data_IF_716062333554
#
_entry.id   IF_716062333554
#
_cell.length_a   1.000
_cell.length_b   1.000
_cell.length_c   1.000
_cell.angle_alpha   90.00
_cell.angle_beta   90.00
_cell.angle_gamma   90.00
#
_symmetry.space_group_name_H-M   'P 1'
#
loop_
_entity.id
_entity.type
_entity.pdbx_description
1 polymer ?
#
# COMPACT_ATOMS: atom_id res chain seq x y z
N UNK A 1 15.28 -47.71 -8.60
CA UNK A 1 14.17 -47.35 -7.14
C UNK A 1 13.32 -45.91 -7.67
N UNK A 2 12.18 -46.01 -7.23
CA UNK A 2 11.31 -44.95 -7.34
C UNK A 2 11.74 -43.73 -6.37
N UNK A 3 12.21 -42.51 -6.65
CA UNK A 3 12.34 -41.17 -6.39
C UNK A 3 10.78 -41.01 -5.48
N UNK A 4 10.52 -41.05 -4.27
CA UNK A 4 9.77 -40.25 -3.49
C UNK A 4 9.25 -39.05 -3.59
N UNK A 5 8.75 -38.39 -4.53
CA UNK A 5 8.43 -37.41 -4.34
C UNK A 5 7.41 -37.07 -3.55
N UNK A 6 8.41 -36.11 -2.56
CA UNK A 6 7.52 -35.81 -1.19
C UNK A 6 6.12 -35.13 -1.43
N UNK A 7 5.26 -35.49 -0.98
CA UNK A 7 3.43 -35.87 -0.94
C UNK A 7 3.02 -34.28 -0.17
N UNK A 8 4.27 -33.42 0.90
CA UNK A 8 3.90 -32.39 0.99
C UNK A 8 4.71 -31.11 0.74
N UNK A 9 4.17 -30.12 0.22
CA UNK A 9 5.22 -28.60 -0.50
C UNK A 9 6.10 -28.30 1.19
N UNK A 10 7.48 -28.38 0.40
CA UNK A 10 8.39 -27.97 1.87
C UNK A 10 8.65 -26.78 1.81
N UNK A 11 8.60 -25.88 2.78
CA UNK A 11 8.36 -24.77 2.58
C UNK A 11 10.03 -24.21 2.97
N UNK A 12 10.93 -23.53 2.25
CA UNK A 12 12.31 -23.16 2.21
C UNK A 12 12.17 -21.88 3.42
N UNK A 13 13.35 -21.39 4.30
CA UNK A 13 13.75 -20.99 5.07
C UNK A 13 12.95 -19.58 4.71
N UNK A 14 13.28 -19.26 3.66
CA UNK A 14 12.96 -17.62 3.06
C UNK A 14 11.07 -17.70 2.70
N UNK A 15 10.59 -18.78 2.48
CA UNK A 15 8.99 -18.78 2.03
C UNK A 15 8.37 -18.40 3.81
N UNK A 16 8.60 -19.52 4.87
CA UNK A 16 8.52 -19.63 5.98
C UNK A 16 8.79 -17.77 6.57
N UNK A 17 9.17 -17.02 6.23
CA UNK A 17 9.57 -15.60 7.21
C UNK A 17 8.93 -15.24 6.43
N UNK A 18 8.19 -15.22 4.73
CA UNK A 18 7.62 -14.54 4.29
C UNK A 18 6.07 -14.89 4.88
N UNK A 19 5.53 -16.18 5.13
CA UNK A 19 4.20 -16.55 5.79
C UNK A 19 4.10 -16.23 6.85
N UNK A 20 5.37 -15.83 7.40
CA UNK A 20 5.05 -15.55 9.19
C UNK A 20 4.87 -13.70 8.88
N UNK A 21 5.97 -13.08 8.06
CA UNK A 21 5.88 -11.30 8.19
C UNK A 21 4.39 -11.10 7.48
N UNK A 22 4.05 -11.96 6.66
CA UNK A 22 3.27 -11.29 5.42
C UNK A 22 1.44 -11.08 6.69
N UNK A 23 1.53 -12.42 7.12
CA UNK A 23 0.98 -12.88 8.30
C UNK A 23 0.68 -11.42 9.16
N UNK A 24 1.39 -11.28 10.08
CA UNK A 24 1.63 -10.49 11.25
C UNK A 24 0.95 -8.85 10.57
N UNK A 25 1.90 -8.44 9.47
CA UNK A 25 1.46 -7.39 9.20
C UNK A 25 0.21 -7.40 8.48
N UNK A 26 -0.80 -8.43 7.90
CA UNK A 26 -1.86 -8.57 7.63
C UNK A 26 -2.95 -8.25 8.85
N UNK A 27 -2.61 -8.87 9.70
CA UNK A 27 -3.59 -8.64 11.11
C UNK A 27 -3.26 -7.56 11.92
N UNK A 28 -2.15 -6.71 11.39
CA UNK A 28 -1.92 -5.40 11.94
C UNK A 28 -2.88 -4.71 11.47
N UNK A 29 -3.06 -4.46 9.80
CA UNK A 29 -3.81 -3.97 8.72
C UNK A 29 -5.41 -4.04 9.11
N UNK A 30 -5.95 -5.36 9.80
CA UNK A 30 -6.98 -5.99 10.06
C UNK A 30 -7.74 -5.09 11.43
N UNK A 31 -6.50 -4.93 12.26
CA UNK A 31 -6.79 -4.93 13.42
C UNK A 31 -7.18 -2.94 13.60
N UNK A 32 -6.36 -2.46 12.85
CA UNK A 32 -6.42 -1.18 12.22
C UNK A 32 -7.97 -0.90 12.16
N UNK A 33 -8.13 -1.90 10.62
CA UNK A 33 -9.75 -1.83 9.92
C UNK A 33 -10.63 -1.53 11.37
N UNK A 34 -10.68 -2.58 11.93
CA UNK A 34 -11.57 -3.06 13.05
C UNK A 34 -11.18 -1.81 13.89
N UNK A 35 -10.28 -1.63 14.33
CA UNK A 35 -10.40 -0.41 15.21
C UNK A 35 -11.00 0.94 14.55
N UNK A 36 -10.94 0.90 13.49
CA UNK A 36 -11.56 2.31 12.70
C UNK A 36 -13.14 1.96 12.64
N UNK A 37 -13.50 0.63 12.25
CA UNK A 37 -15.03 0.09 12.32
C UNK A 37 -15.51 0.60 13.56
N UNK A 38 -14.93 0.24 14.66
CA UNK A 38 -15.61 0.11 16.00
C UNK A 38 -15.65 1.85 16.29
N UNK A 39 -14.43 2.73 16.49
CA UNK A 39 -14.45 3.73 17.34
C UNK A 39 -14.81 5.07 16.11
N UNK A 40 -14.85 4.70 14.68
CA UNK A 40 -15.60 6.12 13.77
C UNK A 40 -17.30 6.25 14.55
N UNK A 41 -18.11 5.00 14.47
CA UNK A 41 -19.38 5.41 14.61
C UNK A 41 -19.53 6.19 16.20
N UNK A 42 -18.55 5.37 17.33
CA UNK A 42 -18.55 5.99 18.94
C UNK A 42 -17.77 7.76 18.93
N UNK A 43 -16.68 7.87 18.00
CA UNK A 43 -16.45 8.98 18.58
C UNK A 43 -15.87 10.28 17.00
N UNK A 44 -16.71 10.05 16.22
CA UNK A 44 -16.64 10.94 15.00
C UNK A 44 -15.86 11.55 14.36
N UNK A 45 -15.45 11.81 13.80
CA UNK A 45 -14.52 12.45 13.17
C UNK A 45 -13.79 13.14 13.87
N UNK A 46 -13.69 14.04 14.70
CA UNK A 46 -13.27 14.58 15.62
C UNK A 46 -12.22 14.45 16.48
N UNK A 47 -12.85 13.09 17.16
CA UNK A 47 -11.60 12.35 18.32
C UNK A 47 -10.92 11.72 17.64
N UNK A 48 -10.84 10.98 16.43
CA UNK A 48 -10.08 10.02 15.82
C UNK A 48 -8.09 10.32 15.61
N UNK A 49 -8.12 11.98 16.22
CA UNK A 49 -7.08 12.35 16.13
C UNK A 49 -5.79 12.42 16.59
N UNK A 50 -6.04 11.63 18.14
CA UNK A 50 -5.05 11.37 19.01
C UNK A 50 -4.64 9.74 19.27
N UNK A 51 -5.97 8.49 19.29
CA UNK A 51 -5.74 7.24 19.43
C UNK A 51 -5.36 6.32 18.13
N UNK A 52 -5.69 6.99 16.99
CA UNK A 52 -5.83 6.09 15.42
C UNK A 52 -4.55 6.17 15.22
N UNK A 53 -4.79 7.80 14.97
CA UNK A 53 -3.29 8.09 13.81
C UNK A 53 -2.53 8.00 14.66
N UNK A 54 -1.99 7.66 16.26
CA UNK A 54 -0.60 7.15 16.26
C UNK A 54 -0.43 5.69 15.79
N UNK A 55 -1.57 4.91 16.11
CA UNK A 55 -1.41 3.75 15.85
C UNK A 55 -1.38 3.36 14.32
N UNK A 56 -1.64 4.44 13.27
CA UNK A 56 -1.78 4.05 11.68
C UNK A 56 -0.62 4.52 11.45
N UNK A 57 0.07 5.65 12.12
CA UNK A 57 1.70 6.09 11.65
C UNK A 57 2.29 5.14 12.48
N UNK A 58 1.96 4.30 13.37
CA UNK A 58 3.41 3.33 13.78
C UNK A 58 3.36 2.35 12.40
N UNK A 59 2.03 1.69 12.58
CA UNK A 59 2.13 0.69 11.41
C UNK A 59 2.55 0.87 9.90
N UNK A 60 2.16 1.74 9.23
CA UNK A 60 2.82 2.40 8.20
C UNK A 60 4.13 2.69 8.00
N UNK A 61 4.72 2.97 8.99
CA UNK A 61 6.19 3.55 9.34
C UNK A 61 6.95 1.70 9.56
N UNK A 62 6.09 1.16 9.85
CA UNK A 62 6.88 -0.52 10.55
C UNK A 62 6.65 -0.91 9.08
N UNK A 63 5.89 -1.03 8.45
CA UNK A 63 5.61 -1.74 6.90
C UNK A 63 6.61 -1.16 6.33
N UNK A 64 6.75 0.24 6.23
CA UNK A 64 8.19 1.31 5.28
C UNK A 64 9.55 0.48 5.24
N UNK A 65 9.82 0.14 7.00
CA UNK A 65 10.99 -0.15 7.40
C UNK A 65 11.01 -1.70 7.13
N UNK A 66 10.22 -2.63 7.22
CA UNK A 66 9.71 -4.12 7.04
C UNK A 66 10.30 -4.54 5.54
N UNK A 67 9.95 -3.33 4.24
CA UNK A 67 9.04 -3.48 2.88
C UNK A 67 11.31 -3.27 2.27
N UNK A 68 11.55 -1.94 3.00
CA UNK A 68 12.98 -1.69 2.51
C UNK A 68 13.76 -2.68 3.40
N UNK A 69 13.71 -3.19 4.15
CA UNK A 69 14.45 -4.19 5.07
C UNK A 69 15.05 -5.67 4.13
N UNK A 70 13.16 -5.99 3.85
CA UNK A 70 12.97 -7.03 2.78
C UNK A 70 13.48 -7.14 1.34
N UNK A 71 13.77 -5.41 0.61
CA UNK A 71 14.51 -5.22 -0.51
C UNK A 71 15.68 -5.49 -0.50
N UNK A 72 16.45 -4.48 0.93
CA UNK A 72 18.01 -4.44 1.10
C UNK A 72 18.53 -6.01 1.22
N UNK A 73 18.10 -6.62 2.33
CA UNK A 73 18.38 -8.02 2.55
C UNK A 73 18.43 -9.08 1.30
N UNK A 74 16.97 -9.02 1.10
CA UNK A 74 16.66 -10.42 0.29
C UNK A 74 16.75 -10.24 -1.57
N UNK A 75 16.08 -9.18 -1.59
CA UNK A 75 15.53 -9.07 -2.97
C UNK A 75 16.48 -8.48 -3.65
N UNK A 76 17.71 -7.67 -3.10
CA UNK A 76 18.73 -7.53 -3.92
C UNK A 76 19.74 -8.65 -4.21
N UNK A 77 19.26 -9.42 -3.56
CA UNK A 77 20.79 -10.81 -4.08
C UNK A 77 19.82 -12.32 -3.85
N UNK A 78 18.83 -12.09 -4.76
CA UNK A 78 18.12 -13.14 -5.71
C UNK A 78 18.07 -12.49 -7.10
N UNK A 79 18.68 -13.15 -7.95
CA UNK A 79 18.97 -12.95 -9.32
C UNK A 79 17.53 -13.36 -9.88
N UNK A 80 16.92 -12.82 -10.59
CA UNK A 80 15.39 -13.81 -11.16
C UNK A 80 14.07 -12.83 -11.46
N UNK A 81 13.71 -13.23 -12.62
CA UNK A 81 12.21 -12.91 -12.73
C UNK A 81 11.12 -14.34 -11.83
N UNK A 82 10.07 -13.46 -11.51
CA UNK A 82 9.25 -13.85 -10.93
C UNK A 82 8.57 -14.98 -11.81
N UNK A 83 9.03 -16.71 -11.47
CA UNK A 83 8.55 -17.79 -12.26
C UNK A 83 7.38 -18.94 -11.14
N UNK A 84 6.47 -19.45 -12.22
CA UNK A 84 5.95 -20.11 -11.18
C UNK A 84 6.54 -20.85 -9.96
N UNK A 85 7.56 -21.43 -9.94
CA UNK A 85 8.62 -21.98 -8.99
C UNK A 85 9.10 -20.77 -7.81
N UNK A 86 8.80 -19.44 -8.22
CA UNK A 86 9.54 -18.78 -7.46
C UNK A 86 7.75 -17.58 -6.49
N UNK A 87 7.52 -18.40 -5.37
CA UNK A 87 6.30 -17.03 -5.09
C UNK A 87 6.73 -16.22 -4.33
N UNK A 88 7.83 -15.94 -4.41
CA UNK A 88 8.33 -14.56 -3.57
C UNK A 88 8.15 -13.60 -4.47
N UNK A 89 6.75 -12.69 -3.93
CA UNK A 89 6.52 -11.03 -4.25
C UNK A 89 7.83 -10.17 -4.45
N UNK A 90 8.63 -9.83 -5.41
CA UNK A 90 9.38 -9.27 -5.69
C UNK A 90 8.73 -8.06 -5.87
N UNK A 91 8.89 -6.86 -4.89
CA UNK A 91 8.71 -5.47 -5.66
C UNK A 91 10.14 -4.74 -6.90
N UNK A 92 9.25 -3.92 -7.18
CA UNK A 92 10.29 -3.28 -8.11
C UNK A 92 10.64 -1.86 -7.31
N UNK A 93 11.98 -1.94 -7.55
CA UNK A 93 12.73 -1.07 -6.38
C UNK A 93 12.20 0.28 -6.85
N UNK A 94 11.99 0.90 -8.00
CA UNK A 94 11.54 2.46 -8.39
C UNK A 94 9.77 2.56 -7.74
N UNK A 95 9.51 1.85 -8.12
CA UNK A 95 8.02 1.51 -7.17
C UNK A 95 8.07 1.50 -5.26
N UNK A 96 8.80 0.74 -5.33
CA UNK A 96 9.07 0.94 -3.62
C UNK A 96 9.54 2.10 -2.94
N UNK A 97 10.39 3.36 -3.74
CA UNK A 97 11.06 4.16 -3.41
C UNK A 97 9.68 4.56 -3.20
N UNK A 98 9.20 4.90 -4.53
CA UNK A 98 8.03 6.32 -4.36
C UNK A 98 6.69 6.20 -3.41
N UNK A 99 6.50 4.64 -3.39
CA UNK A 99 5.59 4.71 -2.25
C UNK A 99 6.43 4.88 -0.94
N UNK A 100 7.70 4.71 -0.57
CA UNK A 100 7.50 4.80 0.50
C UNK A 100 8.11 6.16 0.78
N UNK A 101 8.34 7.01 -0.28
CA UNK A 101 8.38 7.94 0.11
C UNK A 101 6.91 9.32 0.14
N UNK A 102 5.94 8.71 -0.76
CA UNK A 102 5.23 9.08 -0.95
C UNK A 102 3.91 8.91 0.55
N UNK A 103 4.03 7.81 1.09
CA UNK A 103 3.94 7.46 2.81
C UNK A 103 4.36 7.89 4.01
N UNK A 104 6.05 8.17 3.79
CA UNK A 104 6.48 8.98 4.96
C UNK A 104 6.18 10.90 4.58
N UNK A 105 6.11 11.16 3.25
CA UNK A 105 5.00 13.08 3.27
C UNK A 105 4.10 13.09 4.04
N UNK A 106 3.01 11.63 3.85
CA UNK A 106 1.75 11.71 4.29
C UNK A 106 1.64 11.72 6.07
N UNK A 107 3.06 10.58 6.45
CA UNK A 107 3.07 10.53 7.71
C UNK A 107 3.70 12.35 8.51
N UNK A 108 4.78 12.65 7.70
CA UNK A 108 5.04 13.47 8.13
C UNK A 108 4.07 14.61 8.32
N UNK A 109 3.01 15.12 7.23
CA UNK A 109 2.26 16.08 7.40
C UNK A 109 1.09 15.62 8.82
N UNK A 110 0.96 14.39 8.83
CA UNK A 110 -0.57 13.70 9.81
C UNK A 110 0.30 14.49 11.13
N UNK A 111 1.84 13.64 11.31
CA UNK A 111 2.40 14.27 12.64
C UNK A 111 2.57 15.64 12.58
N UNK A 112 2.95 16.43 11.91
CA UNK A 112 3.39 17.90 11.55
C UNK A 112 1.97 19.12 12.11
N UNK A 113 1.02 18.24 11.35
CA UNK A 113 0.15 19.17 11.43
C UNK A 113 -1.52 18.89 11.76
N UNK A 114 -1.47 18.48 13.05
CA UNK A 114 -2.43 17.63 13.59
C UNK A 114 -3.74 18.48 13.50
N UNK A 115 -3.67 19.84 13.21
CA UNK A 115 -5.49 20.25 12.62
C UNK A 115 -6.06 19.91 11.41
N UNK A 116 -5.09 19.00 10.37
CA UNK A 116 -5.86 18.57 9.25
C UNK A 116 -6.47 17.13 9.55
N UNK A 117 -5.99 16.26 10.66
CA UNK A 117 -6.45 15.34 11.21
C UNK A 117 -7.52 15.27 11.15
N UNK A 118 -8.17 16.75 12.11
CA UNK A 118 -9.81 16.79 12.00
C UNK A 118 -10.64 16.79 11.20
N UNK A 119 -9.87 16.78 9.48
CA UNK A 119 -10.73 16.81 8.21
C UNK A 119 -11.45 15.04 8.56
N UNK A 120 -12.29 14.91 7.56
CA UNK A 120 -13.01 13.68 7.71
C UNK A 120 -12.10 12.90 6.14
N UNK A 121 -11.74 13.56 5.72
CA UNK A 121 -10.74 13.26 4.40
C UNK A 121 -9.09 12.16 5.83
N UNK A 122 -8.97 12.51 6.62
CA UNK A 122 -8.39 11.78 7.44
C UNK A 122 -8.50 10.29 7.89
N UNK A 123 -10.13 9.94 8.39
CA UNK A 123 -10.56 8.68 8.23
C UNK A 123 -10.25 8.06 6.83
N UNK A 124 -10.75 8.70 6.11
CA UNK A 124 -11.33 8.57 4.66
C UNK A 124 -9.58 7.89 4.22
N UNK A 125 -8.66 8.62 4.33
CA UNK A 125 -7.33 7.77 4.05
C UNK A 125 -7.16 6.68 4.75
N UNK A 126 -7.23 7.07 5.47
CA UNK A 126 -7.03 5.53 7.22
C UNK A 126 -7.70 4.32 6.69
N UNK A 127 -8.90 4.46 6.19
CA UNK A 127 -9.74 3.47 5.78
C UNK A 127 -9.50 2.99 4.27
N UNK A 128 -8.90 3.54 3.05
CA UNK A 128 -8.01 3.69 1.92
C UNK A 128 -6.99 2.76 2.24
N UNK A 129 -6.16 3.05 3.02
CA UNK A 129 -4.73 2.69 3.01
C UNK A 129 -5.15 1.50 3.80
N UNK A 130 -6.01 1.20 4.71
CA UNK A 130 -5.88 -0.22 5.62
C UNK A 130 -6.79 -1.04 5.02
N UNK A 131 -7.73 -0.82 3.88
CA UNK A 131 -7.82 -2.17 2.96
C UNK A 131 -7.58 -2.61 1.90
N UNK A 132 -6.04 -1.55 1.18
CA UNK A 132 -5.45 -1.63 0.08
C UNK A 132 -4.72 -2.40 0.83
N UNK A 133 -3.89 -1.90 1.79
CA UNK A 133 -2.81 -2.95 2.49
C UNK A 133 -3.18 -4.24 2.93
N UNK A 134 -4.41 -4.21 3.80
CA UNK A 134 -4.89 -5.59 3.70
C UNK A 134 -4.89 -6.50 2.75
N UNK A 135 -5.74 -6.46 1.43
CA UNK A 135 -5.45 -6.74 0.12
C UNK A 135 -4.20 -7.48 -0.51
N UNK A 136 -3.31 -6.24 -0.27
CA UNK A 136 -2.17 -6.54 -0.57
C UNK A 136 -0.97 -7.38 0.02
N UNK A 137 -1.29 -7.68 1.50
CA UNK A 137 -0.38 -8.66 2.09
C UNK A 137 -1.35 -10.06 2.70
N UNK A 138 -2.79 -9.65 2.05
CA UNK A 138 -3.68 -11.09 2.22
C UNK A 138 -3.14 -12.01 0.81
N UNK A 139 -3.19 -11.40 -0.31
CA UNK A 139 -2.49 -11.87 -1.54
C UNK A 139 -1.44 -11.98 -1.40
N UNK A 140 -0.42 -11.35 -1.02
CA UNK A 140 0.70 -11.90 -0.60
C UNK A 140 1.23 -13.07 0.13
N UNK A 141 0.43 -13.71 1.42
CA UNK A 141 0.44 -14.43 1.85
C UNK A 141 -0.16 -16.28 1.03
N UNK A 142 -1.03 -15.80 0.41
CA UNK A 142 -2.00 -16.48 -0.44
C UNK A 142 -0.79 -17.03 -1.46
N UNK A 143 -0.46 -16.14 -2.16
CA UNK A 143 0.86 -16.05 -3.25
C UNK A 143 2.00 -17.20 -3.16
N UNK A 144 2.85 -17.32 -1.37
CA UNK A 144 3.67 -17.56 -0.73
C UNK A 144 3.15 -19.29 -0.29
N UNK A 145 2.19 -19.12 -0.31
CA UNK A 145 1.31 -20.08 0.84
C UNK A 145 0.75 -21.17 -0.58
N UNK A 146 0.26 -20.63 -1.62
CA UNK A 146 0.13 -21.40 -2.83
C UNK A 146 0.76 -22.04 -3.84
N UNK A 147 2.49 -21.35 -3.66
CA UNK A 147 3.16 -21.20 -4.85
C UNK A 147 2.67 -20.53 -5.78
N UNK A 148 2.49 -19.64 -6.05
CA UNK A 148 1.74 -18.83 -7.07
C UNK A 148 0.32 -19.98 -8.20
N UNK A 149 -0.17 -20.90 -7.50
CA UNK A 149 -1.51 -20.56 -7.51
C UNK A 149 -3.07 -20.32 -6.53
N UNK A 150 -2.75 -18.62 -6.86
CA UNK A 150 -3.95 -17.94 -6.06
C UNK A 150 -5.03 -17.94 -6.93
N UNK A 151 -6.30 -18.13 -6.27
CA UNK A 151 -7.37 -18.59 -7.28
C UNK A 151 -8.18 -17.13 -7.56
N UNK A 152 -8.25 -17.29 -8.92
CA UNK A 152 -8.77 -15.76 -9.52
C UNK A 152 -9.62 -14.91 -8.83
N UNK A 153 -10.32 -15.37 -7.61
CA UNK A 153 -11.26 -14.49 -7.23
C UNK A 153 -10.51 -13.79 -6.26
N UNK A 154 -9.53 -14.08 -5.42
CA UNK A 154 -8.50 -13.65 -4.82
C UNK A 154 -7.47 -12.32 -5.71
N UNK A 155 -7.28 -12.69 -6.60
CA UNK A 155 -6.50 -11.81 -7.77
C UNK A 155 -7.65 -10.41 -8.02
N UNK A 156 -9.03 -11.10 -8.27
CA UNK A 156 -9.69 -10.26 -8.68
C UNK A 156 -10.09 -8.59 -7.62
N UNK A 157 -10.27 -9.60 -6.53
CA UNK A 157 -10.93 -8.70 -5.13
C UNK A 157 -9.51 -8.03 -5.65
N UNK A 158 -8.30 -8.11 -4.94
CA UNK A 158 -7.28 -7.29 -4.95
C UNK A 158 -7.08 -6.19 -6.32
N UNK A 159 -7.44 -6.58 -7.43
CA UNK A 159 -7.36 -5.78 -8.56
C UNK A 159 -8.87 -4.77 -8.51
N UNK A 160 -9.77 -4.92 -7.95
CA UNK A 160 -10.37 -4.19 -7.72
C UNK A 160 -10.78 -2.84 -6.64
N UNK A 161 -10.14 -3.54 -5.87
CA UNK A 161 -9.94 -3.07 -4.41
C UNK A 161 -8.63 -1.36 -4.98
N UNK A 162 -7.82 -1.94 -5.73
CA UNK A 162 -6.36 -1.16 -5.96
C UNK A 162 -7.59 -0.05 -7.45
N UNK A 163 -8.10 -0.45 -8.04
CA UNK A 163 -9.13 -0.02 -9.13
C UNK A 163 -9.84 1.40 -8.58
N UNK A 164 -10.37 1.18 -7.53
CA UNK A 164 -12.13 1.74 -6.97
C UNK A 164 -10.66 2.80 -5.70
N UNK A 165 -9.65 2.33 -5.17
CA UNK A 165 -9.33 2.94 -3.84
C UNK A 165 -7.76 3.77 -4.43
N UNK A 166 -7.54 3.56 -5.49
CA UNK A 166 -6.50 4.45 -5.74
C UNK A 166 -6.70 6.02 -5.98
N UNK A 167 -7.85 5.73 -7.43
CA UNK A 167 -8.12 7.42 -7.04
C UNK A 167 -8.82 7.94 -6.07
N UNK A 168 -9.69 7.35 -4.98
CA UNK A 168 -9.77 7.87 -4.42
C UNK A 168 -8.84 8.15 -3.23
N UNK A 169 -7.22 7.51 -2.73
CA UNK A 169 -6.60 7.41 -2.33
C UNK A 169 -5.45 8.89 -2.64
N UNK A 170 -5.80 8.90 -3.93
CA UNK A 170 -5.17 10.35 -4.28
C UNK A 170 -5.85 11.59 -4.01
N UNK A 171 -7.27 11.77 -4.08
CA UNK A 171 -8.13 12.72 -4.09
C UNK A 171 -8.11 13.21 -2.54
N UNK A 172 -8.30 12.17 -1.59
CA UNK A 172 -7.93 12.25 -0.39
C UNK A 172 -6.86 12.90 0.37
N UNK A 173 -5.11 12.12 -0.54
CA UNK A 173 -4.30 12.83 -0.01
C UNK A 173 -3.43 14.76 -0.40
N UNK A 174 -4.59 14.71 -1.78
CA UNK A 174 -4.51 16.17 -2.64
C UNK A 174 -4.82 16.81 -1.13
N UNK A 175 -6.16 16.71 -1.26
CA UNK A 175 -7.22 17.31 0.19
C UNK A 175 -6.13 17.64 1.29
N UNK A 176 -5.42 16.60 1.85
CA UNK A 176 -4.73 16.75 3.46
C UNK A 176 -3.43 17.57 3.16
N UNK A 177 -3.07 17.63 1.46
CA UNK A 177 -1.92 18.57 1.72
C UNK A 177 -2.33 20.15 1.16
N UNK A 178 -3.17 19.85 0.45
CA UNK A 178 -3.93 21.31 0.57
C UNK A 178 -4.45 22.00 1.93
N UNK A 179 -5.10 21.31 2.62
CA UNK A 179 -5.25 21.83 4.33
C UNK A 179 -4.54 22.30 5.05
N UNK A 180 -2.68 20.95 4.77
CA UNK A 180 -1.49 21.46 5.14
C UNK A 180 -1.15 23.18 5.35
N UNK A 181 -1.39 23.39 3.81
CA UNK A 181 -0.98 25.06 3.12
C UNK A 181 -1.88 25.85 4.49
N UNK A 182 -2.80 25.70 4.69
CA UNK A 182 -3.97 26.66 5.15
C UNK A 182 -3.20 26.75 6.62
N UNK A 183 -2.88 25.62 7.16
CA UNK A 183 -2.30 25.61 8.98
C UNK A 183 -0.82 25.80 8.73
N UNK A 184 -0.56 26.98 9.97
CA UNK A 184 0.89 26.39 10.37
C UNK A 184 1.48 25.61 11.46
N UNK A 185 2.63 25.24 11.25
CA UNK A 185 3.54 23.71 11.84
C UNK A 185 2.58 23.67 13.41
N UNK A 186 2.47 23.14 13.83
CA UNK A 186 2.34 22.74 15.15
C UNK A 186 3.68 22.83 16.33
N UNK A 187 4.84 22.00 15.56
CA UNK A 187 5.97 21.99 16.10
C UNK A 187 7.01 23.27 16.06
N UNK A 188 7.48 24.18 17.39
CA UNK A 188 8.15 25.06 17.06
C UNK A 188 8.94 25.25 16.94
N UNK A 189 9.87 23.95 16.07
CA UNK A 189 11.27 23.85 16.03
C UNK A 189 11.12 23.93 14.29
N UNK A 190 9.73 23.59 13.69
CA UNK A 190 9.33 23.75 12.41
C UNK A 190 8.66 24.97 11.65
N UNK A 191 8.37 26.14 12.56
CA UNK A 191 8.02 27.16 12.42
C UNK A 191 9.06 28.32 11.11
N UNK A 192 10.45 27.88 11.62
CA UNK A 192 11.28 28.84 11.01
C UNK A 192 11.25 28.18 9.25
N UNK A 193 10.81 26.79 9.03
CA UNK A 193 10.77 25.93 7.80
C UNK A 193 9.36 25.88 7.15
N UNK A 194 8.75 26.24 7.67
CA UNK A 194 7.09 25.97 7.21
C UNK A 194 6.91 26.76 5.76
N UNK A 195 7.61 27.53 5.70
CA UNK A 195 7.47 28.20 4.01
C UNK A 195 8.27 27.33 3.19
N UNK A 196 8.97 26.89 3.36
CA UNK A 196 10.01 25.63 2.25
C UNK A 196 9.06 24.48 2.48
N UNK A 197 8.21 23.71 3.98
CA UNK A 197 7.35 22.89 3.94
C UNK A 197 6.61 22.88 2.74
N UNK A 198 5.80 24.38 2.92
CA UNK A 198 4.65 24.55 1.90
C UNK A 198 5.00 25.11 0.97
N UNK A 199 6.20 25.20 0.46
CA UNK A 199 6.43 25.33 -1.18
C UNK A 199 6.74 24.08 -1.47
N UNK A 200 7.38 22.95 -0.67
CA UNK A 200 7.28 21.79 -1.27
C UNK A 200 5.94 20.67 -1.68
N UNK A 201 5.60 21.15 -0.47
CA UNK A 201 3.43 20.53 -0.85
C UNK A 201 3.07 21.27 -2.23
N UNK A 202 3.33 22.43 -2.14
CA UNK A 202 2.34 23.08 -3.68
C UNK A 202 3.31 22.81 -4.89
N UNK A 203 4.40 21.95 -4.46
CA UNK A 203 5.34 21.69 -5.87
C UNK A 203 4.06 20.36 -5.72
N UNK A 204 4.62 19.18 -4.92
CA UNK A 204 4.21 17.88 -4.94
C UNK A 204 2.91 17.91 -5.66
N UNK A 205 1.92 18.75 -5.18
CA UNK A 205 0.24 19.22 -5.23
C UNK A 205 0.03 19.27 -7.01
N UNK A 206 0.80 20.15 -7.57
CA UNK A 206 1.28 20.51 -8.94
C UNK A 206 1.67 19.19 -9.83
N UNK A 207 2.20 18.39 -9.23
CA UNK A 207 2.99 17.08 -10.22
C UNK A 207 1.83 16.36 -10.18
N UNK A 208 1.50 16.22 -8.55
CA UNK A 208 0.42 14.57 -8.13
C UNK A 208 -0.67 14.35 -9.35
N UNK A 209 -1.31 15.38 -9.24
CA UNK A 209 -2.25 15.05 -10.91
C UNK A 209 -2.04 14.56 -11.60
N UNK A 210 -0.87 15.37 -12.64
CA UNK A 210 -0.54 14.90 -14.20
C UNK A 210 0.23 13.24 -13.68
N UNK A 211 1.17 13.06 -12.83
CA UNK A 211 1.66 11.65 -12.72
C UNK A 211 0.13 11.25 -12.28
N UNK A 212 -0.54 11.03 -11.08
CA UNK A 212 -1.28 10.24 -11.00
C UNK A 212 -2.55 9.73 -12.22
N UNK A 213 -3.36 10.81 -12.79
CA UNK A 213 -3.85 10.45 -13.96
C UNK A 213 -2.85 9.64 -15.28
N UNK A 214 -1.75 9.83 -15.63
CA UNK A 214 -0.63 8.84 -16.21
C UNK A 214 -1.06 7.35 -16.20
N UNK A 215 -0.76 7.31 -14.54
CA UNK A 215 -0.29 6.13 -13.84
C UNK A 215 -1.85 5.37 -13.87
N UNK A 216 -2.85 6.56 -13.93
CA UNK A 216 -4.17 5.22 -13.82
C UNK A 216 -4.53 5.07 -14.64
N UNK A 217 -4.42 5.75 -15.62
CA UNK A 217 -4.54 5.56 -17.52
C UNK A 217 -4.15 4.34 -17.44
N UNK A 218 -2.75 4.04 -17.34
CA UNK A 218 -2.39 2.86 -17.44
C UNK A 218 -2.13 1.65 -16.98
N UNK A 219 -3.32 1.73 -15.97
CA UNK A 219 -3.46 0.35 -14.89
C UNK A 219 -4.94 0.21 -15.64
N UNK A 220 -5.54 1.23 -16.14
CA UNK A 220 -7.19 1.09 -16.52
C UNK A 220 -6.73 -0.11 -17.90
N UNK A 221 -5.83 0.61 -18.49
CA UNK A 221 -5.71 0.09 -19.69
C UNK A 221 -4.95 -1.06 -19.95
N UNK A 222 -4.20 -1.66 -18.82
CA UNK A 222 -3.71 -2.85 -18.44
C UNK A 222 -4.25 -3.65 -17.90
N UNK A 223 -6.02 -3.45 -17.61
CA UNK A 223 -6.93 -4.09 -16.91
C UNK A 223 -7.87 -4.37 -17.98
N UNK A 224 -8.12 -3.59 -18.39
CA UNK A 224 -9.20 -3.52 -19.85
C UNK A 224 -8.84 -3.95 -21.03
N UNK A 225 -7.63 -3.22 -21.34
CA UNK A 225 -7.50 -3.59 -23.05
C UNK A 225 -6.24 -4.49 -23.12
N UNK A 226 -5.58 -5.30 -22.12
CA UNK A 226 -4.59 -6.25 -21.86
C UNK A 226 -4.87 -7.25 -22.29
N UNK A 227 -6.51 -7.75 -21.78
CA UNK A 227 -7.56 -9.26 -21.66
C UNK A 227 -7.64 -9.21 -23.23
N UNK A 228 -8.43 -8.23 -23.71
CA UNK A 228 -8.52 -8.43 -25.27
C UNK A 228 -7.77 -8.92 -25.89
N UNK A 229 -6.36 -8.55 -25.74
CA UNK A 229 -5.65 -9.32 -26.61
C UNK A 229 -4.97 -10.84 -26.94
N UNK A 230 -4.83 -10.97 -25.22
CA UNK A 230 -4.93 -12.70 -24.80
C UNK A 230 -5.92 -13.34 -25.31
N UNK A 231 -7.48 -13.05 -25.01
CA UNK A 231 -8.25 -13.72 -25.41
C UNK A 231 -8.47 -13.75 -26.99
N UNK A 232 -7.99 -13.03 -27.86
CA UNK A 232 -8.11 -12.99 -29.52
C UNK A 232 -7.45 -13.76 -29.60
N UNK A 233 -6.08 -13.92 -29.53
CA UNK A 233 -5.19 -14.86 -29.47
C UNK A 233 -5.01 -16.52 -29.94
N UNK A 234 -5.73 -16.78 -28.15
CA UNK A 234 -5.97 -18.03 -28.48
C UNK A 234 -7.84 -18.46 -29.32
N UNK A 235 -8.74 -17.49 -29.53
CA UNK A 235 -9.34 -17.72 -30.74
C UNK A 235 -9.00 -18.29 -32.15
N UNK A 236 -7.90 -17.54 -32.37
CA UNK A 236 -7.09 -18.02 -33.92
C UNK A 236 -6.85 -19.17 -33.83
N UNK A 237 -6.35 -20.12 -32.85
CA UNK A 237 -6.06 -21.03 -33.39
C UNK A 237 -7.01 -22.32 -33.14
N UNK A 238 -8.17 -21.86 -33.40
CA UNK A 238 -8.93 -23.14 -33.30
C UNK A 238 -9.43 -23.35 -34.65
#
# INVERSE_FOLDING_TARGET
>A
MPQHIPSTPQYNRTQKYFLLTNTIVTIFWLFLLLRLAILYPLLSSRFLASGIADFYLSILIATIILENFNYIVIFRHIPGIQSINNSIPKPYLKNLIITSISRLTLAFIIFNYPKVTRSESFPLIILIHSVKEFFRWFYNLQKVRLFNKIPNFNKLSRSITYLLLTPLEILTSIYIFFQSLIFTSYQINLIPYDYYIKSFLKFQILFYLPISYTIYKRLISKYFFAHNINDNSNKKLE
#
